data_IF_170293618454
#
_entry.id   IF_170293618454
#
_cell.length_a   1.000
_cell.length_b   1.000
_cell.length_c   1.000
_cell.angle_alpha   90.00
_cell.angle_beta   90.00
_cell.angle_gamma   90.00
#
_symmetry.space_group_name_H-M   'P 1'
#
loop_
_entity.id
_entity.type
_entity.pdbx_description
1 polymer ?
#
# COMPACT_ATOMS: atom_id res chain seq x y z
N UNK A 1 23.29 1.08 -4.39
CA UNK A 1 22.48 0.02 -3.26
C UNK A 1 22.26 -1.01 -3.14
N UNK A 2 21.68 -2.28 -2.65
CA UNK A 2 21.51 -3.01 -3.14
C UNK A 2 20.20 -3.03 -3.20
N UNK A 3 19.47 -3.39 -4.64
CA UNK A 3 17.95 -3.78 -4.88
C UNK A 3 17.34 -4.91 -4.08
N UNK A 4 16.18 -4.59 -3.46
CA UNK A 4 15.14 -5.31 -2.92
C UNK A 4 14.59 -5.45 -4.20
N UNK A 5 13.68 -6.98 -4.35
CA UNK A 5 13.05 -7.33 -5.31
C UNK A 5 11.82 -7.91 -4.22
N UNK A 6 10.45 -7.81 -4.32
CA UNK A 6 9.53 -8.45 -4.18
C UNK A 6 9.64 -9.81 -4.35
N UNK A 7 9.74 -10.63 -5.34
CA UNK A 7 10.42 -11.99 -5.18
C UNK A 7 11.44 -12.68 -4.42
N UNK A 8 12.19 -11.63 -3.92
CA UNK A 8 13.10 -12.61 -2.96
C UNK A 8 12.96 -11.66 -1.69
N UNK A 9 11.77 -11.06 -1.64
CA UNK A 9 11.12 -10.97 -0.08
C UNK A 9 10.13 -11.75 0.16
N UNK A 10 9.14 -12.18 -0.96
CA UNK A 10 8.79 -13.35 -0.85
C UNK A 10 9.07 -15.23 -0.74
N UNK A 11 10.69 -14.64 -0.76
CA UNK A 11 11.07 -15.98 -0.86
C UNK A 11 11.46 -16.77 0.36
N UNK A 12 12.37 -15.07 1.32
CA UNK A 12 12.50 -14.67 2.98
C UNK A 12 11.20 -15.45 3.32
N UNK A 13 9.74 -14.82 3.33
CA UNK A 13 8.79 -15.19 3.63
C UNK A 13 8.10 -16.58 3.75
N UNK A 14 8.25 -16.68 2.43
CA UNK A 14 8.09 -18.34 2.73
C UNK A 14 8.58 -19.33 3.33
N UNK A 15 10.48 -19.05 3.63
CA UNK A 15 11.25 -19.90 4.13
C UNK A 15 10.77 -19.79 5.88
N UNK A 16 10.31 -18.50 5.98
CA UNK A 16 9.88 -18.65 7.33
C UNK A 16 8.29 -19.03 8.11
N UNK A 17 7.56 -18.71 6.97
CA UNK A 17 6.01 -19.03 7.17
C UNK A 17 5.62 -20.18 6.41
N UNK A 18 6.64 -21.76 5.79
CA UNK A 18 6.19 -22.58 5.43
C UNK A 18 5.75 -23.60 6.59
N UNK A 19 5.18 -23.15 7.62
CA UNK A 19 4.69 -24.01 9.10
C UNK A 19 3.47 -23.73 9.33
N UNK A 20 3.31 -21.95 9.29
CA UNK A 20 1.98 -20.90 9.67
C UNK A 20 1.00 -20.65 8.26
N UNK A 21 -0.38 -20.44 8.93
CA UNK A 21 -1.49 -19.94 7.82
C UNK A 21 -1.04 -18.80 8.17
N UNK A 22 -0.44 -17.89 8.23
CA UNK A 22 -0.33 -16.37 7.96
C UNK A 22 -0.33 -15.30 7.05
N UNK A 23 -0.76 -14.47 6.88
CA UNK A 23 -1.05 -13.37 5.90
C UNK A 23 0.01 -12.17 5.74
N UNK A 24 0.82 -12.06 4.69
CA UNK A 24 1.76 -10.66 4.40
C UNK A 24 1.36 -9.39 4.05
N UNK A 25 1.43 -8.41 5.03
CA UNK A 25 0.55 -7.06 4.65
C UNK A 25 2.06 -6.15 4.51
N UNK A 26 2.25 -5.48 3.42
CA UNK A 26 3.33 -4.87 2.95
C UNK A 26 2.65 -3.26 2.46
N UNK A 27 3.42 -2.50 3.59
CA UNK A 27 3.14 -0.78 3.42
C UNK A 27 4.36 -0.49 2.36
N UNK A 28 4.41 0.16 1.64
CA UNK A 28 5.20 1.06 0.72
C UNK A 28 5.47 2.49 1.08
N UNK A 29 5.98 3.13 1.66
CA UNK A 29 6.09 5.02 1.66
C UNK A 29 7.61 4.71 0.70
N UNK A 30 7.43 4.83 -0.84
CA UNK A 30 8.27 5.18 -1.94
C UNK A 30 7.90 5.53 -2.63
N UNK A 31 8.86 6.19 -3.77
CA UNK A 31 8.52 6.38 -5.07
C UNK A 31 7.84 6.07 -5.75
N UNK A 32 8.85 4.75 -5.80
CA UNK A 32 8.24 3.34 -6.68
C UNK A 32 7.55 2.46 -6.33
N UNK A 33 6.65 2.32 -5.40
CA UNK A 33 5.47 1.10 -4.96
C UNK A 33 4.97 0.41 -5.52
N UNK A 34 4.26 1.84 -6.84
CA UNK A 34 3.13 1.10 -7.81
C UNK A 34 3.24 -0.56 -8.24
N UNK A 35 4.63 -0.56 -8.88
CA UNK A 35 4.93 -1.68 -9.51
C UNK A 35 4.88 -3.32 -8.43
N UNK A 36 5.30 -2.85 -7.37
CA UNK A 36 4.30 -3.75 -6.58
C UNK A 36 3.28 -4.10 -6.15
N UNK A 37 2.26 -3.15 -5.94
CA UNK A 37 0.82 -3.14 -5.97
C UNK A 37 0.57 -4.11 -7.01
N UNK A 38 0.93 -3.28 -8.37
CA UNK A 38 0.71 -4.49 -9.66
C UNK A 38 1.20 -5.86 -9.59
N UNK A 39 2.09 -6.28 -9.12
CA UNK A 39 2.52 -7.87 -9.31
C UNK A 39 2.19 -8.31 -8.36
N UNK A 40 1.23 -8.34 -7.60
CA UNK A 40 0.94 -8.64 -6.39
C UNK A 40 0.02 -9.66 -6.44
N UNK A 41 -0.76 -9.23 -7.90
CA UNK A 41 -2.20 -10.14 -8.57
C UNK A 41 -1.21 -11.40 -9.27
N UNK A 42 -0.55 -11.17 -9.77
CA UNK A 42 0.29 -12.46 -10.19
C UNK A 42 1.23 -13.61 -9.22
N UNK A 43 1.42 -12.95 -8.20
CA UNK A 43 1.72 -14.47 -6.76
C UNK A 43 0.40 -15.12 -6.91
N UNK A 44 0.80 -16.26 -6.85
CA UNK A 44 -0.09 -17.46 -6.13
C UNK A 44 0.35 -18.00 -4.89
N UNK A 45 -0.41 -19.12 -4.63
CA UNK A 45 -0.18 -19.90 -3.16
C UNK A 45 -0.01 -19.11 -2.14
N UNK A 46 0.10 -17.69 -1.56
CA UNK A 46 0.10 -16.82 -0.31
C UNK A 46 -1.09 -15.97 -0.49
N UNK A 47 -1.17 -15.64 1.26
CA UNK A 47 -1.76 -14.21 1.21
C UNK A 47 -1.32 -13.23 1.70
N UNK A 48 -1.26 -12.30 0.49
CA UNK A 48 -0.42 -11.20 0.25
C UNK A 48 -1.29 -9.86 0.22
N UNK A 49 -0.99 -8.89 0.80
CA UNK A 49 -1.03 -7.58 0.56
C UNK A 49 -0.49 -6.84 0.41
N UNK A 50 -0.32 -5.76 -0.64
CA UNK A 50 0.60 -4.71 -0.63
C UNK A 50 -0.09 -3.41 -0.63
N UNK A 51 0.07 -2.40 0.49
CA UNK A 51 -0.23 -0.87 -0.23
C UNK A 51 1.07 -0.08 -0.44
N UNK A 52 0.66 0.95 -1.39
CA UNK A 52 1.97 1.96 -1.58
C UNK A 52 1.18 3.27 -1.77
N UNK A 53 2.03 4.12 -2.07
CA UNK A 53 1.14 6.13 -2.71
C UNK A 53 1.89 6.02 -4.02
N UNK A 54 0.84 6.88 -4.62
CA UNK A 54 1.39 7.80 -5.79
C UNK A 54 1.61 9.23 -5.31
N UNK A 55 2.65 9.76 -5.15
CA UNK A 55 2.75 11.03 -5.13
C UNK A 55 2.32 11.93 -6.26
N UNK A 56 1.74 13.48 -6.40
CA UNK A 56 1.50 14.30 -7.15
C UNK A 56 2.92 14.66 -7.82
N UNK A 57 3.29 14.70 -9.14
CA UNK A 57 4.67 15.03 -9.22
C UNK A 57 4.60 17.27 -9.25
N UNK A 58 3.29 17.25 -9.67
CA UNK A 58 2.82 18.69 -9.62
C UNK A 58 1.54 18.97 -8.95
N UNK A 59 1.76 20.33 -7.94
CA UNK A 59 0.61 20.35 -7.32
C UNK A 59 0.39 22.00 -8.39
N UNK A 60 -0.69 22.05 -8.79
CA UNK A 60 -1.62 22.76 -9.81
C UNK A 60 -1.45 24.17 -8.71
N UNK A 61 -1.23 24.33 -7.63
CA UNK A 61 -1.35 25.58 -7.05
C UNK A 61 -0.17 26.37 -6.68
N UNK A 62 0.27 27.16 -6.79
CA UNK A 62 1.43 27.99 -6.79
C UNK A 62 1.67 28.22 -5.51
N UNK A 63 1.13 27.64 -4.91
CA UNK A 63 1.80 27.92 -3.05
C UNK A 63 1.79 26.82 -2.12
N UNK A 64 1.62 25.70 -2.78
CA UNK A 64 1.82 24.17 -1.95
C UNK A 64 2.98 23.35 -2.37
N UNK A 65 3.61 22.94 -1.32
CA UNK A 65 4.33 22.24 -1.37
C UNK A 65 4.52 20.57 -2.05
N UNK A 66 4.96 20.43 -2.81
CA UNK A 66 4.79 19.40 -3.46
C UNK A 66 5.04 17.91 -2.29
N UNK A 67 4.48 16.92 -2.59
CA UNK A 67 4.23 15.79 -1.45
C UNK A 67 5.38 15.31 -1.34
N UNK A 68 5.77 14.71 0.30
CA UNK A 68 7.61 14.28 0.39
C UNK A 68 7.41 12.88 1.06
N UNK A 69 8.40 12.16 0.88
CA UNK A 69 8.65 10.60 1.26
C UNK A 69 8.06 11.11 2.80
N UNK A 70 7.18 10.45 3.03
CA UNK A 70 7.08 10.31 4.55
C UNK A 70 5.65 10.92 4.74
N UNK A 71 5.22 11.72 4.00
CA UNK A 71 3.85 11.93 3.71
C UNK A 71 2.60 11.30 3.67
N UNK A 72 2.80 10.07 3.03
CA UNK A 72 1.81 8.80 3.34
C UNK A 72 2.07 8.24 4.71
N UNK A 73 3.54 7.91 4.97
CA UNK A 73 3.20 7.17 6.71
C UNK A 73 2.59 7.69 7.43
N UNK A 74 2.76 9.03 7.15
CA UNK A 74 1.84 9.85 8.34
C UNK A 74 0.14 10.14 8.13
N UNK A 75 -0.02 10.62 6.96
CA UNK A 75 -1.93 10.04 6.25
C UNK A 75 -2.03 8.70 6.71
N UNK A 76 -1.09 7.43 6.90
CA UNK A 76 -1.86 6.02 7.03
C UNK A 76 -1.75 6.14 8.61
N UNK A 77 -0.95 6.60 9.48
CA UNK A 77 -0.67 5.96 10.57
C UNK A 77 -2.03 6.91 11.21
N UNK A 78 -2.59 8.64 10.90
CA UNK A 78 -3.46 9.07 11.35
C UNK A 78 -4.53 8.31 10.68
N UNK A 79 -4.81 7.70 9.96
CA UNK A 79 -5.93 6.91 9.04
C UNK A 79 -6.07 5.86 9.84
N UNK A 80 -5.60 4.80 10.36
CA UNK A 80 -5.58 3.91 10.75
C UNK A 80 -5.46 3.95 12.56
N UNK A 81 -4.91 4.86 13.35
CA UNK A 81 -4.35 4.64 14.55
C UNK A 81 -5.62 5.80 15.21
N UNK A 82 -6.05 6.84 14.75
CA UNK A 82 -6.86 8.46 14.98
C UNK A 82 -8.86 7.55 14.57
N UNK A 83 -9.02 7.57 15.45
CA UNK A 83 -11.02 7.45 15.11
C UNK A 83 -11.70 8.59 14.45
N UNK A 84 -10.99 9.88 15.30
CA UNK A 84 -11.51 11.25 14.88
C UNK A 84 -11.26 11.79 13.21
N UNK A 85 -10.17 11.01 12.64
CA UNK A 85 -9.62 11.55 11.32
C UNK A 85 -10.34 11.81 10.31
N UNK A 86 -10.29 12.85 9.12
CA UNK A 86 -11.32 12.71 8.07
C UNK A 86 -10.60 12.53 6.83
N UNK A 87 -9.69 11.35 7.03
CA UNK A 87 -8.72 10.78 5.56
C UNK A 87 -9.84 10.32 4.92
N UNK A 88 -9.80 10.72 3.57
CA UNK A 88 -10.59 9.84 2.66
C UNK A 88 -9.40 9.70 1.18
N UNK A 89 -9.61 8.33 1.15
CA UNK A 89 -7.98 8.45 -0.16
C UNK A 89 -8.71 8.28 -1.33
N UNK A 90 -10.15 8.80 -1.26
CA UNK A 90 -10.78 8.35 -2.40
C UNK A 90 -11.19 10.22 -2.80
N UNK A 91 -10.74 10.96 -2.29
CA UNK A 91 -10.73 12.15 -2.17
C UNK A 91 -9.99 12.89 -3.51
N UNK A 92 -10.86 13.77 -4.72
CA UNK A 92 -10.51 14.53 -4.96
C UNK A 92 -9.36 15.62 -4.66
N UNK A 93 -8.25 15.98 -5.58
CA UNK A 93 -6.96 16.91 -5.34
C UNK A 93 -6.73 16.41 -4.14
N UNK A 94 -6.22 15.08 -3.40
CA UNK A 94 -4.75 15.02 -3.08
C UNK A 94 -3.73 14.25 -3.06
N UNK A 95 -3.12 15.00 -2.83
CA UNK A 95 -1.26 15.28 -3.62
C UNK A 95 -0.80 13.76 -2.99
N UNK A 96 -1.33 12.93 -1.91
CA UNK A 96 -1.05 11.78 -1.78
C UNK A 96 -1.65 10.88 -1.68
N UNK A 97 -2.16 9.71 -2.74
CA UNK A 97 -2.98 8.83 -3.30
C UNK A 97 -2.59 7.31 -2.56
N UNK A 98 -3.44 6.61 -1.67
CA UNK A 98 -2.96 5.39 -1.35
C UNK A 98 -3.57 4.21 -2.27
N UNK A 99 -2.58 3.55 -2.89
CA UNK A 99 -3.09 2.63 -3.92
C UNK A 99 -2.83 1.06 -3.36
N UNK A 100 -3.60 0.22 -3.38
CA UNK A 100 -3.60 -1.12 -2.79
C UNK A 100 -4.06 -2.25 -3.58
N UNK A 101 -3.70 -3.25 -3.55
CA UNK A 101 -3.97 -4.48 -4.23
C UNK A 101 -3.69 -5.98 -2.68
N UNK A 102 -4.45 -6.81 -3.71
CA UNK A 102 -4.24 -8.21 -3.07
C UNK A 102 -3.89 -9.24 -4.32
N UNK A 103 -3.62 -10.53 -3.53
CA UNK A 103 -3.46 -11.63 -4.00
C UNK A 103 -4.43 -11.99 -4.48
N UNK A 104 -4.92 -12.77 -6.10
CA UNK A 104 -6.20 -12.37 -6.97
C UNK A 104 -6.95 -13.63 -5.94
N UNK A 105 -7.06 -14.93 -4.80
CA UNK A 105 -7.30 -15.29 -4.31
C UNK A 105 -8.08 -14.56 -3.21
N UNK A 106 -7.55 -13.65 -2.31
CA UNK A 106 -7.71 -12.66 -1.41
C UNK A 106 -9.02 -12.04 -1.79
N UNK A 107 -8.44 -11.16 -3.28
CA UNK A 107 -9.24 -10.39 -3.76
C UNK A 107 -10.87 -10.87 -4.25
N UNK A 108 -11.24 -12.52 -4.65
CA UNK A 108 -11.95 -12.66 -5.25
C UNK A 108 -13.01 -13.21 -3.82
N UNK A 109 -12.57 -13.51 -2.84
CA UNK A 109 -12.90 -13.81 -1.43
C UNK A 109 -13.74 -12.46 -0.79
N UNK A 110 -13.09 -11.16 -0.83
CA UNK A 110 -13.31 -10.21 -0.13
C UNK A 110 -12.43 -9.93 1.00
N UNK A 111 -11.15 -11.03 1.48
CA UNK A 111 -10.56 -11.33 2.43
C UNK A 111 -9.82 -10.46 3.37
N UNK A 112 -9.56 -9.21 2.06
CA UNK A 112 -9.05 -7.57 3.05
C UNK A 112 -10.11 -6.67 1.95
N UNK A 113 -10.48 -6.04 2.77
CA UNK A 113 -11.87 -4.57 2.48
C UNK A 113 -10.63 -3.56 2.72
N UNK A 114 -10.05 -2.64 2.09
CA UNK A 114 -9.89 -1.59 2.20
C UNK A 114 -11.34 -0.94 1.65
N UNK A 115 -12.35 -0.84 2.40
CA UNK A 115 -13.28 -0.27 1.69
C UNK A 115 -12.60 1.54 1.21
N UNK A 116 -13.21 1.70 0.41
CA UNK A 116 -13.19 2.78 0.19
C UNK A 116 -13.55 3.80 0.37
N UNK A 117 -14.00 4.06 1.94
CA UNK A 117 -14.81 4.75 2.78
C UNK A 117 -13.70 5.78 3.35
N UNK A 118 -14.29 6.71 3.56
CA UNK A 118 -13.91 7.79 4.53
C UNK A 118 -13.97 7.19 5.51
N UNK A 119 -12.82 7.48 6.56
CA UNK A 119 -13.23 7.44 8.02
C UNK A 119 -13.90 8.46 8.79
#
# INVERSE_FOLDING_TARGET
GDILRLDTLLEWWREKNGSFCSRLIIILDSENSTPWVKEVRKINDQYIAVQGAELAKTVDIEEADPPQLGDFTKDWVEYNCNPSNSICWTEKGRTVKAVFDLQDYMRKNKLLEQEETCS
#
